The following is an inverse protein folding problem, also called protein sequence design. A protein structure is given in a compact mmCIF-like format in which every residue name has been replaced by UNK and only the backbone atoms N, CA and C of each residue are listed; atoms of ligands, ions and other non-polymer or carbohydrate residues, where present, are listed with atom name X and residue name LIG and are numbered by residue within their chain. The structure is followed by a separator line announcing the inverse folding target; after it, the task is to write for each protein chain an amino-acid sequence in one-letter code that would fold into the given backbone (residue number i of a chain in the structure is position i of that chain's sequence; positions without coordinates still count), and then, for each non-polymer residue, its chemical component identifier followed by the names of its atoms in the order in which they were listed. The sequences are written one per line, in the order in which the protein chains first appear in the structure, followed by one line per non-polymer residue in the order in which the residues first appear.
data_IF_730740379580
#
_entry.id   IF_730740379580
#
_cell.length_a   1.000
_cell.length_b   1.000
_cell.length_c   1.000
_cell.angle_alpha   90.00
_cell.angle_beta   90.00
_cell.angle_gamma   90.00
#
_symmetry.space_group_name_H-M   'P 1'
#
loop_
_entity.id
_entity.type
_entity.pdbx_description
1 polymer ?
#
# COMPACT_ATOMS: atom_id res chain seq x y z
N UNK A 1 2.25 9.13 -2.21
CA UNK A 1 3.88 9.61 -2.42
C UNK A 1 5.15 9.72 -1.00
N UNK A 2 4.29 11.04 -0.72
CA UNK A 2 4.98 11.76 0.17
C UNK A 2 5.36 10.75 1.12
N UNK A 3 4.70 9.72 2.25
CA UNK A 3 4.88 8.84 3.11
C UNK A 3 6.25 8.10 2.97
N UNK A 4 6.37 7.86 1.55
CA UNK A 4 7.35 6.43 1.29
C UNK A 4 9.03 7.60 0.99
N UNK A 5 8.77 8.66 0.91
CA UNK A 5 9.92 10.07 0.43
C UNK A 5 9.98 9.97 1.53
N UNK A 6 9.63 10.21 3.05
CA UNK A 6 9.98 10.62 4.32
C UNK A 6 10.28 9.58 4.93
N UNK A 7 9.92 8.28 5.26
CA UNK A 7 9.76 7.28 6.13
C UNK A 7 10.45 6.00 5.03
N UNK A 8 10.78 6.20 4.01
CA UNK A 8 11.35 5.21 3.16
C UNK A 8 10.64 4.02 3.22
N UNK A 9 8.71 3.89 3.85
CA UNK A 9 7.92 2.88 3.38
C UNK A 9 6.48 3.48 3.50
N UNK A 10 5.57 2.65 2.99
CA UNK A 10 4.18 3.06 3.52
C UNK A 10 3.68 1.68 2.74
N UNK A 11 2.90 1.57 4.28
CA UNK A 11 1.68 0.52 4.38
C UNK A 11 0.18 1.18 3.85
N UNK A 12 -0.44 0.19 3.26
CA UNK A 12 -2.16 0.32 3.33
C UNK A 12 -2.64 -1.13 3.49
N UNK A 13 -3.45 -1.03 4.20
CA UNK A 13 -4.81 -2.14 4.18
C UNK A 13 -6.14 -1.81 4.12
N UNK A 14 -6.26 -2.92 3.14
CA UNK A 14 -7.47 -2.96 2.67
C UNK A 14 -8.44 -3.93 2.74
N UNK A 15 -9.78 -4.00 2.60
CA UNK A 15 -10.41 -4.54 3.25
C UNK A 15 -11.86 -4.98 2.25
N UNK A 16 -12.12 -5.66 1.03
CA UNK A 16 -13.16 -6.35 -0.09
C UNK A 16 -12.12 -5.79 -0.75
N UNK A 17 -12.60 -6.32 -1.86
CA UNK A 17 -12.44 -6.26 -3.68
C UNK A 17 -11.82 -4.84 -4.33
N UNK A 18 -13.27 -3.89 -4.00
CA UNK A 18 -13.08 -2.59 -4.07
C UNK A 18 -12.15 -1.59 -3.58
N UNK A 19 -11.97 -1.62 -2.01
CA UNK A 19 -10.97 -1.15 -1.72
C UNK A 19 -9.45 -1.71 -1.97
N UNK A 20 -9.56 -3.23 -2.22
CA UNK A 20 -7.95 -3.13 -2.87
C UNK A 20 -7.23 -3.20 -4.14
N UNK A 21 -8.29 -2.80 -5.00
CA UNK A 21 -8.64 -2.35 -6.08
C UNK A 21 -8.11 -1.18 -6.22
N UNK A 22 -8.64 -0.30 -5.70
CA UNK A 22 -8.23 1.46 -5.20
C UNK A 22 -6.80 1.75 -4.67
N UNK A 23 -6.47 0.58 -3.63
CA UNK A 23 -5.65 0.30 -3.30
C UNK A 23 -4.42 0.06 -4.24
N UNK A 24 -4.58 -0.43 -4.94
CA UNK A 24 -3.71 -1.18 -6.10
C UNK A 24 -3.27 -0.20 -7.35
N UNK A 25 -4.19 1.11 -7.46
CA UNK A 25 -4.06 1.89 -8.56
C UNK A 25 -3.58 3.17 -7.79
N UNK A 26 -3.65 3.70 -6.25
CA UNK A 26 -2.75 4.43 -5.91
C UNK A 26 -1.39 3.77 -5.92
N UNK A 27 -0.93 2.91 -5.74
CA UNK A 27 0.51 1.76 -5.88
C UNK A 27 1.28 1.95 -7.27
N UNK A 28 -0.05 2.34 -8.15
CA UNK A 28 0.94 2.58 -9.61
C UNK A 28 0.79 3.98 -9.88
N UNK A 29 0.21 4.88 -9.18
CA UNK A 29 0.19 6.13 -9.45
C UNK A 29 1.10 6.73 -8.68
N UNK A 30 1.46 6.10 -7.22
CA UNK A 30 2.82 6.68 -6.43
C UNK A 30 3.84 6.03 -7.42
N UNK A 31 4.03 5.39 -7.65
CA UNK A 31 5.36 5.21 -8.92
C UNK A 31 5.58 5.85 -9.90
N UNK A 32 4.49 6.16 -10.84
CA UNK A 32 4.92 7.86 -11.37
C UNK A 32 5.26 8.68 -10.84
N UNK A 33 4.94 9.32 -9.42
CA UNK A 33 5.11 10.16 -9.42
C UNK A 33 6.89 10.26 -8.75
N UNK A 34 7.25 9.01 -8.16
CA UNK A 34 8.63 9.22 -7.64
C UNK A 34 9.78 8.73 -8.42
N UNK A 35 9.39 8.22 -9.62
CA UNK A 35 9.95 7.71 -10.96
C UNK A 35 11.38 9.31 -11.50
N UNK A 36 10.25 10.19 -11.69
CA UNK A 36 11.57 10.93 -11.86
C UNK A 36 12.41 11.47 -10.85
N UNK A 37 12.50 10.82 -9.27
CA UNK A 37 13.29 11.42 -8.76
C UNK A 37 14.76 10.18 -8.77
N UNK A 38 14.19 9.01 -9.32
CA UNK A 38 15.12 7.67 -9.65
C UNK A 38 14.90 6.80 -8.57
N UNK A 39 13.72 6.60 -8.32
CA UNK A 39 13.28 5.78 -7.06
C UNK A 39 12.34 4.83 -7.85
N UNK A 40 12.75 3.57 -8.09
CA UNK A 40 11.52 2.38 -7.87
C UNK A 40 10.94 1.74 -6.90
N UNK A 41 9.75 1.71 -7.18
CA UNK A 41 9.07 1.11 -5.66
C UNK A 41 8.57 -0.40 -5.95
N UNK A 42 8.72 -1.06 -5.02
CA UNK A 42 8.10 -2.79 -5.01
C UNK A 42 7.01 -2.59 -4.16
N UNK A 43 6.16 -3.61 -4.27
CA UNK A 43 4.86 -3.48 -3.72
C UNK A 43 4.85 -5.39 -3.01
N UNK A 44 4.07 -5.52 -1.83
CA UNK A 44 4.77 -6.62 -1.49
C UNK A 44 3.76 -6.52 0.02
N UNK A 45 2.32 -8.04 -1.37
CA UNK A 45 1.18 -8.00 -0.64
C UNK A 45 1.35 -8.84 0.49
N UNK A 46 0.13 -9.25 1.29
CA UNK A 46 0.32 -9.76 2.83
C UNK A 46 -0.68 -10.02 3.34
N UNK A 47 -1.48 -11.00 3.76
CA UNK A 47 -2.64 -11.23 4.39
C UNK A 47 -2.07 -10.25 6.00
N UNK A 48 -3.57 -9.41 6.90
CA UNK A 48 -3.66 -9.74 8.04
C UNK A 48 -4.88 -9.38 8.54
N UNK A 49 -4.78 -9.57 10.05
CA UNK A 49 -6.24 -9.64 10.68
C UNK A 49 -5.87 -8.06 10.86
N UNK A 50 -7.35 -7.22 11.19
CA UNK A 50 -8.13 -5.85 11.73
C UNK A 50 -9.17 -6.52 12.40
N UNK A 51 -9.11 -5.53 13.35
CA UNK A 51 -10.40 -5.40 14.20
C UNK A 51 -11.18 -4.48 13.67
N UNK A 52 -12.64 -4.53 13.18
CA UNK A 52 -13.27 -3.52 12.71
C UNK A 52 -14.85 -4.11 13.59
N UNK A 53 -15.30 -2.54 14.27
CA UNK A 53 -16.62 -3.00 15.07
C UNK A 53 -16.61 -4.25 15.99
N UNK A 54 -15.65 -4.50 16.61
CA UNK A 54 -14.96 -5.83 17.35
C UNK A 54 -15.26 -7.35 16.60
N UNK A 55 -15.29 -6.99 15.41
CA UNK A 55 -15.05 -7.98 14.87
C UNK A 55 -13.55 -8.32 14.16
N UNK A 56 -13.30 -9.41 14.01
CA UNK A 56 -11.79 -10.16 13.04
C UNK A 56 -12.00 -10.08 11.55
N UNK A 57 -11.77 -8.92 10.90
CA UNK A 57 -11.75 -9.84 9.10
C UNK A 57 -10.30 -9.35 8.84
N UNK A 58 -9.90 -10.61 8.15
CA UNK A 58 -9.01 -10.66 7.18
C UNK A 58 -9.12 -9.60 5.66
N UNK A 59 -7.84 -8.75 6.35
CA UNK A 59 -7.25 -7.64 4.65
C UNK A 59 -6.31 -8.05 4.60
N UNK A 60 -6.25 -7.74 3.35
CA UNK A 60 -4.64 -7.60 2.62
C UNK A 60 -4.08 -6.01 3.10
N UNK A 61 -2.73 -6.78 3.35
CA UNK A 61 -1.68 -5.24 3.74
C UNK A 61 -0.71 -5.17 2.50
N UNK A 62 -0.79 -3.77 1.63
CA UNK A 62 0.37 -3.59 0.72
C UNK A 62 1.50 -2.53 1.32
N UNK A 63 2.64 -3.50 1.78
CA UNK A 63 3.69 -2.82 2.03
C UNK A 63 4.35 -2.17 0.74
N UNK A 64 4.95 -0.83 0.86
CA UNK A 64 5.36 -0.32 -0.22
C UNK A 64 6.82 0.53 -0.08
N UNK A 65 7.64 -0.25 -0.92
CA UNK A 65 9.04 0.40 -0.20
C UNK A 65 9.73 0.30 -1.08
N UNK A 66 11.28 1.10 -1.79
CA UNK A 66 12.25 1.66 -2.76
C UNK A 66 12.36 0.22 -2.64
N UNK A 67 13.19 -0.06 -4.04
CA UNK A 67 13.68 -1.27 -4.27
C UNK A 67 15.04 -1.26 -4.05
#
# INVERSE_FOLDING_TARGET
AGKVREEGRAEVQAIGAGALNQAVKAVAIARGFVAPSGVDLVCIPAFTDVTIDSEERTAIKLIVEPR
#
